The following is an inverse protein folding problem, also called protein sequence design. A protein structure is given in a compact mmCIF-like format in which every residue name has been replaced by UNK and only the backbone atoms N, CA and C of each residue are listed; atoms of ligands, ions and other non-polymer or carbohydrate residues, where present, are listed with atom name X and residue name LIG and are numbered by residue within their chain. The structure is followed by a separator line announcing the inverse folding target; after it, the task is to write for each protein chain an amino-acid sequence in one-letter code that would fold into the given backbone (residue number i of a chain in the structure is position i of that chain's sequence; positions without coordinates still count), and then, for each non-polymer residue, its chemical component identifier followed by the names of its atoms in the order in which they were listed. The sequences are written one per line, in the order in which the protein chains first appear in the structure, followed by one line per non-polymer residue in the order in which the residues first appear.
data_IF_432548100977
#
_entry.id   IF_432548100977
#
_cell.length_a   1.000
_cell.length_b   1.000
_cell.length_c   1.000
_cell.angle_alpha   90.00
_cell.angle_beta   90.00
_cell.angle_gamma   90.00
#
_symmetry.space_group_name_H-M   'P 1'
#
loop_
_entity.id
_entity.type
_entity.pdbx_description
1 polymer ?
#
# COMPACT_ATOMS: atom_id res chain seq x y z
N UNK A 1 -7.91 16.89 -18.60
CA UNK A 1 -6.44 16.12 -18.24
C UNK A 1 -5.08 17.12 -17.65
N UNK A 2 -4.74 17.74 -18.62
CA UNK A 2 -3.40 18.40 -18.80
C UNK A 2 -3.60 19.83 -17.98
N UNK A 3 -4.64 20.32 -17.69
CA UNK A 3 -5.59 21.49 -16.70
C UNK A 3 -5.06 21.13 -15.08
N UNK A 4 -5.86 19.72 -15.13
CA UNK A 4 -6.19 19.11 -13.72
C UNK A 4 -4.44 19.21 -13.17
N UNK A 5 -4.19 18.29 -14.48
CA UNK A 5 -3.21 18.23 -13.45
C UNK A 5 -1.85 19.59 -12.99
N UNK A 6 -2.01 20.40 -14.06
CA UNK A 6 -1.40 21.70 -13.61
C UNK A 6 -1.82 22.33 -12.42
N UNK A 7 -3.01 21.95 -11.81
CA UNK A 7 -3.25 22.46 -10.89
C UNK A 7 -3.42 21.81 -9.61
N UNK A 8 -3.26 20.27 -9.96
CA UNK A 8 -2.36 19.55 -8.49
C UNK A 8 -1.36 20.11 -8.17
N UNK A 9 -0.14 19.87 -9.40
CA UNK A 9 1.15 19.91 -9.11
C UNK A 9 1.38 21.52 -8.53
N UNK A 10 0.30 22.65 -9.11
CA UNK A 10 0.54 24.12 -8.35
C UNK A 10 0.42 24.09 -6.61
N UNK A 11 -0.88 23.00 -6.30
CA UNK A 11 -0.99 22.94 -4.90
C UNK A 11 0.26 22.26 -4.33
N UNK A 12 0.57 21.68 -5.18
CA UNK A 12 1.86 20.54 -4.34
C UNK A 12 3.10 22.02 -4.47
N UNK A 13 2.90 22.89 -4.52
CA UNK A 13 3.93 23.40 -4.32
C UNK A 13 5.09 23.78 -6.07
N UNK A 14 5.05 22.99 -7.15
CA UNK A 14 4.97 22.93 -8.48
C UNK A 14 4.77 23.76 -9.47
N UNK A 15 6.02 24.92 -9.61
CA UNK A 15 5.81 26.14 -10.51
C UNK A 15 5.89 25.88 -11.99
N UNK A 16 6.52 24.71 -12.36
CA UNK A 16 6.87 24.29 -13.74
C UNK A 16 5.20 23.99 -14.31
N UNK A 17 5.13 24.60 -15.48
CA UNK A 17 3.95 24.11 -16.69
C UNK A 17 4.30 22.35 -16.91
N UNK A 18 2.91 21.87 -16.70
CA UNK A 18 2.77 20.52 -17.60
C UNK A 18 3.02 20.55 -18.94
N UNK A 19 3.91 20.06 -19.26
CA UNK A 19 4.58 19.88 -20.83
C UNK A 19 3.60 18.56 -21.33
N UNK A 20 3.79 17.63 -20.88
CA UNK A 20 3.19 16.28 -21.24
C UNK A 20 2.18 15.35 -20.46
N UNK A 21 1.42 14.77 -20.79
CA UNK A 21 0.77 13.70 -19.46
C UNK A 21 0.41 12.29 -20.13
N UNK A 22 0.79 11.11 -19.79
CA UNK A 22 0.27 9.90 -20.50
C UNK A 22 -0.33 9.12 -19.45
N UNK A 23 -1.31 8.36 -19.52
CA UNK A 23 -2.03 7.46 -18.85
C UNK A 23 -0.99 6.12 -18.53
N UNK A 24 -0.71 5.75 -17.74
CA UNK A 24 0.43 4.49 -17.44
C UNK A 24 -0.72 3.31 -17.28
N UNK A 25 -0.35 1.65 -17.49
CA UNK A 25 -1.06 1.31 -16.84
C UNK A 25 0.04 0.67 -16.20
N UNK A 26 -0.84 0.01 -14.40
CA UNK A 26 -0.57 -0.57 -13.95
C UNK A 26 -1.55 0.17 -12.51
N UNK A 27 -2.14 -1.50 -11.93
CA UNK A 27 -3.23 -1.25 -10.56
C UNK A 27 -4.52 -1.31 -11.47
N UNK A 28 -5.29 -1.97 -10.95
CA UNK A 28 -6.70 -2.29 -11.09
C UNK A 28 -7.81 -1.27 -10.98
N UNK A 29 -7.25 -0.20 -9.67
CA UNK A 29 -7.88 0.56 -8.97
C UNK A 29 -8.14 1.95 -9.05
N UNK A 30 -6.89 2.43 -9.39
CA UNK A 30 -7.01 3.76 -9.50
C UNK A 30 -6.61 4.37 -11.03
N UNK A 31 -6.80 5.41 -11.97
CA UNK A 31 -6.04 5.78 -12.98
C UNK A 31 -4.76 6.41 -12.45
N UNK A 32 -3.72 5.61 -13.16
CA UNK A 32 -2.29 5.96 -13.35
C UNK A 32 -2.02 7.38 -14.67
N UNK A 33 -0.95 8.28 -13.88
CA UNK A 33 -0.27 9.31 -15.03
C UNK A 33 0.93 9.21 -14.67
N UNK A 34 1.71 8.79 -15.89
CA UNK A 34 2.90 10.01 -16.22
C UNK A 34 2.75 11.17 -16.35
N UNK A 35 3.08 12.05 -15.92
CA UNK A 35 3.18 13.88 -15.49
C UNK A 35 4.71 14.24 -16.12
N UNK A 36 5.13 15.42 -16.76
CA UNK A 36 6.03 15.79 -17.16
C UNK A 36 6.14 17.54 -17.52
N UNK A 37 7.26 17.73 -16.66
CA UNK A 37 7.57 19.35 -17.17
C UNK A 37 8.68 19.44 -17.57
N UNK A 38 9.03 20.23 -17.61
CA UNK A 38 10.86 20.69 -18.45
C UNK A 38 11.68 20.16 -17.35
N UNK A 39 11.79 19.84 -15.95
CA UNK A 39 12.88 19.73 -15.27
C UNK A 39 12.08 18.41 -14.50
N UNK A 40 11.05 17.61 -14.17
CA UNK A 40 10.89 16.82 -13.22
C UNK A 40 9.73 15.89 -13.79
N UNK A 41 9.41 14.93 -13.89
CA UNK A 41 7.99 13.82 -14.00
C UNK A 41 7.50 12.97 -12.67
N UNK A 42 6.36 12.91 -12.84
CA UNK A 42 5.62 12.81 -11.76
C UNK A 42 4.23 11.51 -11.91
N UNK A 43 4.52 10.63 -11.24
CA UNK A 43 3.63 9.53 -10.83
C UNK A 43 2.41 10.20 -10.36
N UNK A 44 1.07 9.98 -10.83
CA UNK A 44 -0.27 10.44 -9.94
C UNK A 44 -1.35 8.83 -10.46
N UNK A 45 -1.61 8.93 -9.18
CA UNK A 45 -2.89 8.29 -8.59
C UNK A 45 -4.14 8.54 -8.53
N UNK A 46 -5.30 8.86 -9.22
CA UNK A 46 -6.20 9.75 -9.67
C UNK A 46 -7.36 8.82 -9.27
N UNK A 47 -8.73 9.36 -8.67
CA UNK A 47 -10.04 7.93 -8.40
C UNK A 47 -10.87 8.86 -7.27
N UNK A 48 -11.77 9.76 -8.17
CA UNK A 48 -12.82 10.20 -7.50
C UNK A 48 -13.48 9.36 -6.96
N UNK A 49 -13.59 7.87 -7.17
CA UNK A 49 -14.60 7.05 -6.43
C UNK A 49 -14.00 6.46 -5.43
N UNK A 50 -12.64 6.83 -4.81
CA UNK A 50 -11.53 6.18 -3.91
C UNK A 50 -12.31 6.96 -2.22
N UNK A 51 -12.14 5.44 -1.65
CA UNK A 51 -13.13 5.77 -0.02
C UNK A 51 -11.92 6.88 0.39
N UNK A 52 -12.46 7.42 1.64
CA UNK A 52 -12.15 8.33 2.88
C UNK A 52 -10.55 8.18 3.06
N UNK A 53 -9.56 8.86 3.22
CA UNK A 53 -8.65 8.47 3.42
C UNK A 53 -7.40 7.47 2.24
N UNK A 54 -8.52 7.23 1.61
CA UNK A 54 -7.48 6.00 0.50
C UNK A 54 -5.98 6.83 0.29
N UNK A 55 -5.55 7.63 -0.31
CA UNK A 55 -4.64 8.58 -0.75
C UNK A 55 -3.77 8.79 0.67
N UNK A 56 -4.42 9.21 1.40
CA UNK A 56 -4.02 9.72 3.06
C UNK A 56 -2.83 8.34 3.54
N UNK A 57 -3.47 7.03 3.42
CA UNK A 57 -3.19 5.96 4.38
C UNK A 57 -1.73 5.31 3.35
N UNK A 58 -1.95 5.14 1.88
CA UNK A 58 -0.92 5.29 0.83
C UNK A 58 0.16 6.14 1.49
N UNK A 59 -0.07 7.08 1.19
CA UNK A 59 1.20 8.34 1.58
C UNK A 59 1.80 7.98 2.92
N UNK A 60 0.88 7.44 3.98
CA UNK A 60 1.51 7.08 5.31
C UNK A 60 2.47 5.93 5.46
N UNK A 61 1.49 5.18 4.80
CA UNK A 61 2.66 3.58 4.61
C UNK A 61 3.85 4.12 3.57
N UNK A 62 3.60 4.72 2.57
CA UNK A 62 5.23 5.27 1.73
C UNK A 62 6.27 5.49 2.67
N UNK A 63 5.85 6.71 3.56
CA UNK A 63 6.46 7.76 4.21
C UNK A 63 7.24 7.16 5.86
N UNK A 64 6.38 5.92 6.14
CA UNK A 64 6.92 4.76 6.83
C UNK A 64 7.81 4.02 6.67
N UNK A 65 7.54 3.10 5.57
CA UNK A 65 8.80 2.60 4.69
C UNK A 65 10.23 3.48 4.14
N UNK A 66 9.84 5.18 3.69
CA UNK A 66 10.95 6.09 3.64
C UNK A 66 11.57 6.19 5.16
N UNK A 67 10.99 6.35 6.35
CA UNK A 67 11.72 6.53 7.28
C UNK A 67 12.57 5.31 7.88
N UNK A 68 12.63 3.86 7.57
CA UNK A 68 13.35 3.01 7.56
C UNK A 68 15.08 3.41 7.16
N UNK A 69 14.77 3.90 6.17
CA UNK A 69 16.18 4.13 5.37
C UNK A 69 16.98 2.94 4.45
N UNK A 70 16.05 2.12 4.68
CA UNK A 70 16.70 0.55 4.13
C UNK A 70 16.32 0.52 2.82
N UNK A 71 15.29 0.37 2.51
CA UNK A 71 14.54 0.76 0.59
C UNK A 71 14.07 1.73 0.24
N UNK A 72 14.47 2.45 -1.19
CA UNK A 72 13.97 3.23 -1.99
C UNK A 72 12.87 2.82 -2.04
N UNK A 73 11.67 4.27 -1.96
CA UNK A 73 10.20 3.98 -2.13
C UNK A 73 9.93 6.00 -2.89
N UNK A 74 9.05 5.79 -3.65
CA UNK A 74 8.88 7.01 -4.31
C UNK A 74 8.63 8.18 -3.56
N UNK A 75 9.19 9.46 -3.20
CA UNK A 75 8.69 10.91 -2.65
C UNK A 75 7.52 10.85 -2.76
N UNK A 76 6.87 10.46 -1.58
CA UNK A 76 5.21 11.58 -1.74
C UNK A 76 5.29 13.25 -2.17
N UNK A 77 5.08 13.52 -2.69
CA UNK A 77 4.83 14.78 -3.33
C UNK A 77 2.96 15.84 -2.39
N UNK A 78 2.29 15.25 -2.95
CA UNK A 78 1.38 15.44 -2.68
C UNK A 78 -0.47 14.70 -2.39
N UNK A 79 -0.66 14.61 -1.80
CA UNK A 79 -2.30 13.87 -1.83
C UNK A 79 -3.11 14.79 -1.39
N UNK A 80 -4.65 14.56 -1.52
CA UNK A 80 -5.81 14.33 -1.10
C UNK A 80 -6.72 13.54 -1.22
N UNK A 81 -7.60 13.52 0.41
CA UNK A 81 -8.91 12.37 0.27
C UNK A 81 -10.08 13.31 -0.09
N UNK A 82 -10.29 15.15 -0.56
CA UNK A 82 -11.25 15.62 -0.77
C UNK A 82 -12.15 15.44 -1.74
N UNK A 83 -13.84 15.95 -1.20
CA UNK A 83 -14.55 14.74 -2.31
C UNK A 83 -14.42 14.88 -4.21
N UNK A 84 -14.03 15.90 -4.34
CA UNK A 84 -13.62 16.49 -5.39
C UNK A 84 -12.70 16.22 -6.12
N UNK A 85 -11.62 16.08 -5.29
CA UNK A 85 -10.04 16.01 -5.42
C UNK A 85 -8.92 14.89 -4.66
N UNK A 86 -9.35 13.73 -5.06
CA UNK A 86 -8.95 12.58 -4.43
C UNK A 86 -7.62 11.99 -5.75
N UNK A 87 -6.60 12.21 -5.23
CA UNK A 87 -5.14 11.89 -5.96
C UNK A 87 -4.42 11.64 -4.92
N UNK A 88 -2.72 11.22 -5.09
CA UNK A 88 -1.78 10.67 -4.71
C UNK A 88 -0.45 11.55 -6.17
N UNK A 89 0.27 12.38 -5.75
CA UNK A 89 1.06 13.03 -6.48
C UNK A 89 2.22 12.37 -5.81
N UNK A 90 3.19 11.09 -6.81
CA UNK A 90 4.47 10.76 -6.43
C UNK A 90 5.59 10.97 -7.53
N UNK A 91 7.13 11.21 -7.03
CA UNK A 91 8.18 11.21 -8.31
C UNK A 91 7.80 9.92 -8.76
N UNK A 92 8.42 10.48 -10.05
CA UNK A 92 8.66 9.20 -11.06
C UNK A 92 9.96 8.37 -11.19
N UNK A 93 9.75 7.26 -10.12
CA UNK A 93 10.71 6.14 -10.04
C UNK A 93 11.43 6.20 -11.88
N UNK A 94 12.72 6.17 -11.68
CA UNK A 94 13.16 5.21 -13.19
C UNK A 94 14.18 4.55 -13.01
N UNK A 95 14.13 3.19 -13.63
CA UNK A 95 15.55 2.74 -13.36
C UNK A 95 15.32 1.47 -14.36
N UNK A 96 16.36 0.51 -14.56
CA UNK A 96 16.61 -0.69 -15.47
C UNK A 96 16.71 -2.12 -14.75
N UNK A 97 15.74 -2.82 -15.10
CA UNK A 97 16.08 -4.13 -13.93
C UNK A 97 17.58 -4.94 -14.23
N UNK A 98 18.58 -5.10 -14.32
CA UNK A 98 19.49 -5.53 -13.58
C UNK A 98 19.94 -7.02 -13.59
N UNK A 99 20.84 -7.66 -13.71
CA UNK A 99 21.32 -9.39 -12.85
C UNK A 99 20.78 -8.98 -11.36
N UNK A 100 21.51 -7.80 -10.75
CA UNK A 100 21.36 -7.62 -9.35
C UNK A 100 20.32 -6.82 -8.44
N UNK A 101 19.23 -6.86 -9.77
CA UNK A 101 17.59 -6.25 -9.09
C UNK A 101 17.24 -7.14 -7.99
N UNK A 102 16.93 -8.10 -8.20
CA UNK A 102 16.06 -9.32 -7.61
C UNK A 102 16.90 -9.44 -6.12
N UNK A 103 18.52 -9.72 -6.19
CA UNK A 103 19.72 -9.88 -4.78
C UNK A 103 19.39 -8.42 -4.13
N UNK A 104 19.47 -7.30 -4.76
CA UNK A 104 19.25 -5.93 -3.89
C UNK A 104 17.85 -6.05 -3.64
N UNK A 105 16.89 -6.27 -3.35
CA UNK A 105 15.42 -6.32 -3.73
C UNK A 105 15.52 -7.09 -2.18
N UNK A 106 15.87 -8.21 -2.26
CA UNK A 106 16.26 -8.57 -1.48
C UNK A 106 16.84 -8.88 0.22
N UNK A 107 17.79 -8.02 0.09
CA UNK A 107 19.08 -7.31 0.87
C UNK A 107 18.28 -6.24 1.33
N UNK A 108 17.68 -5.13 0.86
CA UNK A 108 16.73 -4.42 1.33
C UNK A 108 15.52 -4.39 1.95
N UNK A 109 14.81 -5.39 1.74
CA UNK A 109 13.78 -5.91 2.39
C UNK A 109 13.89 -6.67 3.71
N UNK A 110 15.18 -7.43 3.77
CA UNK A 110 15.25 -7.98 4.90
C UNK A 110 16.12 -7.12 5.59
N UNK A 111 16.42 -6.21 5.62
CA UNK A 111 16.89 -4.66 6.26
C UNK A 111 16.09 -4.05 6.67
N UNK A 112 14.73 -3.61 5.60
CA UNK A 112 13.55 -3.20 5.99
C UNK A 112 12.87 -4.11 7.01
N UNK A 113 12.82 -5.46 7.06
CA UNK A 113 12.20 -5.96 7.87
C UNK A 113 12.74 -6.39 9.40
N UNK A 114 13.91 -5.99 9.60
CA UNK A 114 14.79 -5.71 10.72
C UNK A 114 14.43 -4.62 11.51
N UNK A 115 13.15 -3.75 11.18
CA UNK A 115 12.95 -2.22 11.51
C UNK A 115 12.21 -3.13 12.83
N UNK A 116 12.06 -2.88 13.62
CA UNK A 116 11.17 -3.16 14.62
C UNK A 116 10.06 -2.14 15.16
N UNK A 117 8.94 -2.60 15.48
CA UNK A 117 7.42 -1.60 16.48
C UNK A 117 7.93 -2.68 17.48
N UNK A 118 6.81 -1.76 17.99
CA UNK A 118 6.51 -2.06 19.66
C UNK A 118 5.85 -3.18 20.28
N UNK A 119 4.83 -3.30 18.63
CA UNK A 119 3.35 -3.96 19.05
C UNK A 119 3.19 -4.40 17.73
N UNK A 120 2.46 -5.60 17.02
CA UNK A 120 2.03 -5.54 15.83
C UNK A 120 0.66 -5.00 15.43
N UNK A 121 0.25 -4.61 14.18
CA UNK A 121 -0.45 -4.02 13.97
C UNK A 121 -0.15 -2.29 12.81
N UNK A 122 -1.20 -1.57 13.41
CA UNK A 122 -0.84 -0.52 12.56
C UNK A 122 -2.38 0.67 13.55
N UNK A 123 -1.93 2.01 13.40
CA UNK A 123 -2.38 2.61 14.04
C UNK A 123 -4.18 3.33 13.68
N UNK A 124 -3.93 3.17 12.39
CA UNK A 124 -5.73 3.34 11.58
C UNK A 124 -5.85 2.37 10.86
N UNK A 125 -7.06 1.90 10.35
CA UNK A 125 -7.68 0.59 9.28
C UNK A 125 -7.11 1.21 8.00
N UNK A 126 -6.50 0.13 7.53
CA UNK A 126 -6.18 0.62 6.11
C UNK A 126 -6.97 0.15 4.80
N UNK A 127 -5.93 -0.33 3.53
CA UNK A 127 -7.36 -1.03 2.46
C UNK A 127 -6.51 -2.15 1.38
N UNK A 128 -7.07 -3.23 1.13
CA UNK A 128 -6.28 -3.49 0.34
C UNK A 128 -7.09 -4.12 -0.84
N UNK A 129 -7.19 -3.00 -1.59
CA UNK A 129 -7.65 -3.03 -3.13
C UNK A 129 -8.62 -2.30 -2.68
N UNK A 130 -9.94 -2.32 -2.82
CA UNK A 130 -11.20 -1.42 -1.98
C UNK A 130 -11.82 -1.80 -0.68
N UNK A 131 -11.21 -2.99 -0.29
CA UNK A 131 -11.58 -3.59 0.72
C UNK A 131 -10.80 -3.26 2.04
N UNK A 132 -11.83 -2.41 2.81
CA UNK A 132 -11.43 -2.10 4.35
C UNK A 132 -10.48 -3.25 5.18
N UNK A 133 -9.39 -3.02 5.53
CA UNK A 133 -8.56 -3.95 6.55
C UNK A 133 -8.72 -2.94 8.13
N UNK A 134 -9.43 -3.89 9.12
CA UNK A 134 -9.66 -3.26 10.18
C UNK A 134 -7.88 -3.88 10.99
N UNK A 135 -7.26 -2.55 11.76
CA UNK A 135 -6.34 -2.72 12.06
C UNK A 135 -6.60 -2.35 13.56
N UNK A 136 -5.12 -2.52 14.47
CA UNK A 136 -4.74 -2.06 15.93
C UNK A 136 -3.93 -2.51 16.57
N UNK A 137 -3.43 -2.31 17.48
CA UNK A 137 -2.38 -2.71 17.96
C UNK A 137 -2.39 -3.74 19.30
N UNK A 138 -1.50 -5.17 18.77
CA UNK A 138 -1.67 -6.12 19.61
C UNK A 138 -0.16 -6.61 20.07
N UNK A 139 0.27 -7.37 21.39
CA UNK A 139 1.07 -8.10 21.44
C UNK A 139 1.35 -9.34 21.05
N UNK A 140 0.13 -9.95 20.50
CA UNK A 140 0.47 -11.46 19.76
C UNK A 140 0.30 -10.99 18.25
N UNK A 141 1.22 -11.89 17.56
CA UNK A 141 0.81 -11.79 15.92
C UNK A 141 -0.10 -12.80 15.56
N UNK A 142 -0.27 -14.12 16.58
CA UNK A 142 -1.26 -14.82 16.30
C UNK A 142 -2.60 -14.15 16.29
N UNK A 143 -2.84 -13.69 17.80
CA UNK A 143 -3.70 -12.79 17.34
C UNK A 143 -4.60 -11.71 16.43
N UNK A 144 -3.74 -10.55 16.40
CA UNK A 144 -3.94 -9.76 15.42
C UNK A 144 -4.08 -10.31 13.96
N UNK A 145 -3.32 -11.39 13.53
CA UNK A 145 -3.32 -12.27 12.04
C UNK A 145 -4.79 -12.75 12.20
N UNK A 146 -5.33 -13.76 13.36
CA UNK A 146 -6.23 -14.06 13.74
C UNK A 146 -7.70 -13.38 13.27
N UNK A 147 -7.36 -12.28 14.37
CA UNK A 147 -8.49 -11.49 14.76
C UNK A 147 -8.76 -10.26 13.44
N UNK A 148 -7.88 -9.46 12.47
CA UNK A 148 -7.66 -8.53 11.54
C UNK A 148 -7.43 -8.61 10.49
N UNK A 149 -7.18 -10.32 10.19
CA UNK A 149 -6.72 -10.34 8.78
C UNK A 149 -7.27 -11.85 7.99
N UNK A 150 -7.83 -13.08 9.29
CA UNK A 150 -8.72 -13.79 8.78
C UNK A 150 -9.90 -14.45 8.86
N UNK A 151 -10.05 -13.62 10.65
CA UNK A 151 -11.73 -13.84 10.81
C UNK A 151 -12.45 -12.64 10.27
N UNK A 152 -11.68 -11.52 9.76
CA UNK A 152 -12.32 -10.23 9.26
C UNK A 152 -12.67 -10.83 7.64
N UNK A 153 -11.53 -11.45 7.11
CA UNK A 153 -12.05 -12.46 5.43
C UNK A 153 -13.26 -13.15 5.58
N UNK A 154 -13.21 -14.06 6.46
CA UNK A 154 -14.32 -14.84 6.63
C UNK A 154 -15.25 -14.63 7.10
N UNK A 155 -15.62 -13.65 7.82
CA UNK A 155 -17.27 -12.51 8.26
C UNK A 155 -17.64 -12.39 6.40
N UNK A 156 -16.71 -11.27 6.02
CA UNK A 156 -17.04 -10.65 4.95
C UNK A 156 -17.65 -11.73 3.90
N UNK A 157 -16.92 -12.97 4.04
CA UNK A 157 -16.94 -14.18 2.79
C UNK A 157 -18.67 -14.81 3.12
N UNK A 158 -18.87 -14.81 4.48
CA UNK A 158 -20.74 -15.47 4.93
C UNK A 158 -21.54 -14.56 4.50
N UNK A 159 -21.10 -13.02 5.14
CA UNK A 159 -21.97 -12.21 4.89
C UNK A 159 -22.48 -11.51 3.17
N UNK A 160 -21.70 -11.89 2.48
CA UNK A 160 -21.85 -11.86 0.75
C UNK A 160 -21.81 -13.24 0.18
N UNK A 161 -22.14 -14.49 1.43
CA UNK A 161 -22.75 -15.58 0.63
C UNK A 161 -21.87 -16.60 0.08
N UNK A 162 -20.71 -16.06 -0.03
CA UNK A 162 -19.68 -16.68 -0.97
C UNK A 162 -18.70 -17.86 -0.11
N UNK A 163 -18.80 -17.90 1.46
CA UNK A 163 -18.11 -18.98 2.11
C UNK A 163 -19.47 -19.54 3.35
N UNK A 164 -19.83 -20.70 2.71
CA UNK A 164 -21.02 -21.53 3.59
C UNK A 164 -20.60 -22.80 4.05
N UNK A 165 -21.27 -23.44 4.22
CA UNK A 165 -21.21 -24.71 5.25
C UNK A 165 -20.16 -25.36 5.56
N UNK A 166 -19.66 -26.44 5.26
CA UNK A 166 -18.08 -27.01 5.80
C UNK A 166 -17.29 -26.67 5.00
N UNK A 167 -16.95 -25.69 4.01
CA UNK A 167 -15.93 -24.53 3.69
C UNK A 167 -15.60 -23.47 5.44
N UNK A 168 -16.87 -22.75 5.72
CA UNK A 168 -17.07 -22.21 6.65
C UNK A 168 -16.84 -22.94 8.12
N UNK A 169 -17.04 -23.96 7.85
CA UNK A 169 -16.83 -24.98 9.19
C UNK A 169 -15.40 -25.33 9.26
N UNK A 170 -14.30 -25.49 8.34
CA UNK A 170 -13.09 -25.86 8.23
C UNK A 170 -12.31 -24.39 8.41
N UNK A 171 -12.56 -23.53 7.98
CA UNK A 171 -11.98 -22.26 8.34
C UNK A 171 -12.43 -21.95 9.65
N UNK A 172 -13.36 -22.09 9.96
CA UNK A 172 -13.56 -21.78 11.92
C UNK A 172 -12.38 -22.51 12.29
N UNK A 173 -12.59 -24.03 12.09
CA UNK A 173 -11.69 -25.22 12.58
C UNK A 173 -10.10 -24.41 12.33
N UNK A 174 -9.22 -23.95 11.22
CA UNK A 174 -8.18 -23.41 10.91
C UNK A 174 -8.35 -22.05 12.27
N UNK A 175 -9.02 -21.66 11.97
CA UNK A 175 -8.92 -19.95 13.07
C UNK A 175 -8.52 -20.48 14.71
N UNK A 176 -9.19 -21.57 15.21
CA UNK A 176 -9.05 -22.29 16.38
C UNK A 176 -7.47 -22.83 17.23
N UNK A 177 -6.69 -23.56 15.57
CA UNK A 177 -5.93 -24.08 16.13
C UNK A 177 -4.75 -23.43 15.14
N UNK A 178 -4.29 -21.81 14.58
CA UNK A 178 -3.73 -21.22 14.47
C UNK A 178 -2.15 -21.39 15.11
N UNK A 179 -2.44 -22.01 16.16
CA UNK A 179 -1.48 -21.76 17.11
C UNK A 179 -0.40 -22.93 16.32
N UNK A 180 -0.75 -24.25 16.38
CA UNK A 180 -0.30 -25.15 15.35
C UNK A 180 0.71 -24.58 14.41
N UNK A 181 0.50 -23.22 13.65
CA UNK A 181 1.05 -23.30 12.75
C UNK A 181 1.97 -22.24 12.50
N UNK A 182 1.51 -20.81 13.44
CA UNK A 182 2.37 -19.69 13.80
C UNK A 182 3.19 -19.63 15.09
N UNK A 183 4.19 -19.75 15.35
CA UNK A 183 4.80 -18.83 16.58
C UNK A 183 4.38 -17.85 17.05
N UNK A 184 4.45 -18.45 18.48
CA UNK A 184 3.62 -17.25 19.49
C UNK A 184 5.20 -15.66 19.49
N UNK A 185 6.35 -16.31 19.36
CA UNK A 185 7.46 -15.26 19.80
C UNK A 185 7.81 -14.51 18.21
N UNK A 186 7.07 -14.37 17.61
CA UNK A 186 7.79 -13.39 16.39
C UNK A 186 7.44 -11.87 16.87
N UNK A 187 8.81 -11.48 16.30
CA UNK A 187 8.81 -9.66 16.67
C UNK A 187 7.97 -8.96 15.99
N UNK A 188 7.20 -8.00 16.03
CA UNK A 188 6.88 -7.43 15.38
C UNK A 188 7.71 -6.54 14.17
N UNK A 189 7.96 -6.52 12.88
CA UNK A 189 8.75 -5.95 11.85
C UNK A 189 7.85 -5.25 11.12
N UNK A 190 8.37 -4.00 10.04
CA UNK A 190 8.02 -2.89 9.16
C UNK A 190 7.62 -3.64 8.09
N UNK A 191 6.53 -4.04 7.58
CA UNK A 191 6.11 -4.89 6.19
C UNK A 191 5.36 -4.16 5.28
N UNK A 192 6.08 -4.33 4.01
CA UNK A 192 5.24 -3.59 3.25
C UNK A 192 3.59 -3.94 2.81
N UNK A 193 3.41 -5.50 3.19
CA UNK A 193 2.33 -6.32 3.06
C UNK A 193 1.46 -6.48 2.16
N UNK A 194 1.66 -6.24 0.76
CA UNK A 194 1.56 -6.37 -0.28
C UNK A 194 2.28 -6.35 -1.65
N UNK A 195 3.14 -6.93 -1.31
CA UNK A 195 4.61 -6.50 -2.33
C UNK A 195 4.28 -7.84 -3.60
N UNK A 196 4.17 -7.25 -4.86
CA UNK A 196 4.60 -8.34 -5.84
C UNK A 196 4.81 -7.59 -6.40
N UNK A 197 5.28 -8.42 -7.94
CA UNK A 197 6.25 -8.10 -8.97
C UNK A 197 6.01 -6.97 -9.67
N UNK A 198 4.16 -5.92 -9.65
CA UNK A 198 3.81 -5.01 -10.29
C UNK A 198 4.25 -3.86 -9.56
N UNK A 199 4.27 -3.97 -8.38
CA UNK A 199 5.01 -3.11 -6.99
C UNK A 199 6.67 -3.05 -7.44
N UNK A 200 7.02 -3.33 -8.13
CA UNK A 200 8.75 -3.26 -8.55
C UNK A 200 8.91 -2.45 -9.76
N UNK A 201 8.77 -1.04 -9.23
CA UNK A 201 9.02 -0.59 -10.72
C UNK A 201 11.18 -0.38 -11.41
N UNK A 202 10.92 -1.00 -12.04
CA UNK A 202 12.47 -1.06 -12.84
C UNK A 202 12.87 -0.26 -13.89
N UNK A 203 11.82 0.18 -14.18
CA UNK A 203 11.52 1.13 -15.24
C UNK A 203 12.74 2.42 -15.32
#
# INVERSE_FOLDING_TARGET
MKQRFQKLLQQAGVKEKVINSKRVTGGSINEAYLVETKQQKFFIKYNEAAPNHFFTLEAMGLQLIQSTNTIHVPDVISYSDEQDERFLVLEWVSGNKTQQTDTLLGERLAAMHQNMGEQHGFTKSTFIGTLQQPNGFYDSWLEYYRDRRLLTQLQLGVERNVISGKRREKLEQLLMQLDRWIPEDISPSYLHGDLWGGELDCR
#
